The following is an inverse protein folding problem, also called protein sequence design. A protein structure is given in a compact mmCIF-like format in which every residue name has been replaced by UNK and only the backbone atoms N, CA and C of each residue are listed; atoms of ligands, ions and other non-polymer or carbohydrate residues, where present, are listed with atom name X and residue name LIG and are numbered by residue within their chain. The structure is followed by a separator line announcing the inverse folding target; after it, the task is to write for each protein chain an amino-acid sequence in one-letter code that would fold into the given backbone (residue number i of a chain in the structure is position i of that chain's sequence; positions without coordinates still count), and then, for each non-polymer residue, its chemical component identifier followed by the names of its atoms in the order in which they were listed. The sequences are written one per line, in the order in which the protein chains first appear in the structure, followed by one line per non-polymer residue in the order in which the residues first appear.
data_IF_259902631191
#
_entry.id   IF_259902631191
#
_cell.length_a   1.000
_cell.length_b   1.000
_cell.length_c   1.000
_cell.angle_alpha   90.00
_cell.angle_beta   90.00
_cell.angle_gamma   90.00
#
_symmetry.space_group_name_H-M   'P 1'
#
loop_
_entity.id
_entity.type
_entity.pdbx_description
1 polymer ?
#
# COMPACT_ATOMS: atom_id res chain seq x y z
N UNK A 1 131.08 -44.94 49.58
CA UNK A 1 132.11 -45.78 49.49
C UNK A 1 132.37 -46.32 48.02
N UNK A 2 133.35 -46.20 47.13
CA UNK A 2 134.85 -47.01 47.27
C UNK A 2 134.71 -48.31 46.52
N UNK A 3 135.17 -49.18 45.60
CA UNK A 3 136.21 -48.39 44.61
C UNK A 3 136.03 -49.69 43.67
N UNK A 4 136.34 -49.76 42.48
CA UNK A 4 137.37 -48.44 41.83
C UNK A 4 137.19 -48.27 40.09
N UNK A 5 138.06 -47.57 39.49
CA UNK A 5 138.55 -47.73 38.37
C UNK A 5 138.23 -48.72 37.41
N UNK A 6 137.93 -48.93 35.95
CA UNK A 6 138.31 -47.84 35.08
C UNK A 6 139.94 -48.49 34.55
N UNK A 7 140.21 -48.93 33.02
CA UNK A 7 141.46 -49.57 32.47
C UNK A 7 142.50 -49.87 32.78
N UNK A 8 142.49 -50.75 31.61
CA UNK A 8 143.72 -51.51 31.00
C UNK A 8 144.38 -52.39 31.45
N UNK A 9 145.17 -53.41 30.98
CA UNK A 9 145.29 -54.42 30.09
C UNK A 9 146.27 -55.42 31.63
N UNK A 10 147.20 -56.30 30.85
CA UNK A 10 148.28 -56.51 31.01
C UNK A 10 148.92 -56.88 32.66
N UNK A 11 148.45 -58.42 33.20
CA UNK A 11 149.35 -59.38 33.11
C UNK A 11 149.06 -61.24 32.99
N UNK A 12 148.81 -61.66 32.20
CA UNK A 12 149.76 -62.96 31.96
C UNK A 12 149.43 -64.16 33.02
N UNK A 13 149.03 -65.39 32.04
CA UNK A 13 149.85 -66.50 31.65
C UNK A 13 150.34 -66.76 33.21
N UNK A 14 150.62 -67.81 33.09
CA UNK A 14 150.78 -68.90 34.13
C UNK A 14 149.59 -69.18 35.01
N UNK A 15 149.08 -70.56 35.17
CA UNK A 15 149.25 -71.50 35.30
C UNK A 15 148.05 -72.65 34.63
N UNK A 16 147.85 -73.20 33.46
CA UNK A 16 148.79 -74.49 32.73
C UNK A 16 148.29 -75.65 33.29
N UNK A 17 148.31 -76.39 32.79
CA UNK A 17 148.28 -77.18 31.26
C UNK A 17 148.20 -78.27 31.47
N UNK A 18 148.46 -78.97 29.61
CA UNK A 18 149.12 -80.26 30.41
C UNK A 18 147.44 -81.35 29.60
N UNK A 19 147.76 -81.90 28.84
CA UNK A 19 148.25 -82.51 27.65
C UNK A 19 148.08 -82.88 26.73
N UNK A 20 148.23 -82.15 25.69
CA UNK A 20 149.14 -83.19 24.24
C UNK A 20 150.55 -83.62 24.95
N UNK A 21 150.60 -84.87 23.97
CA UNK A 21 151.58 -85.60 24.06
C UNK A 21 151.36 -86.76 25.46
N UNK A 22 150.49 -88.11 24.27
CA UNK A 22 150.53 -89.34 25.09
C UNK A 22 149.05 -90.52 24.71
N UNK A 23 149.57 -91.38 23.71
CA UNK A 23 150.13 -91.84 22.99
C UNK A 23 149.31 -92.83 21.72
N UNK A 24 149.44 -92.65 20.79
CA UNK A 24 150.18 -93.26 19.71
C UNK A 24 151.70 -94.65 20.25
N UNK A 25 150.92 -95.84 19.55
CA UNK A 25 151.44 -96.92 19.49
C UNK A 25 151.63 -97.71 21.31
N UNK A 26 150.78 -98.49 21.52
CA UNK A 26 151.17 -100.08 21.51
C UNK A 26 149.56 -100.89 21.90
N UNK A 27 149.64 -102.19 20.77
CA UNK A 27 150.19 -103.12 21.27
C UNK A 27 149.34 -103.54 22.26
N UNK A 28 149.06 -104.94 22.50
CA UNK A 28 148.74 -105.65 21.49
C UNK A 28 148.18 -106.94 21.91
N UNK A 29 147.84 -108.37 21.23
CA UNK A 29 147.74 -109.57 22.27
C UNK A 29 146.14 -109.56 22.35
N UNK A 30 144.80 -110.62 22.66
CA UNK A 30 145.46 -111.93 21.54
C UNK A 30 143.60 -112.06 20.82
N UNK A 31 144.08 -112.41 19.43
CA UNK A 31 144.74 -113.79 19.08
C UNK A 31 144.19 -114.86 19.65
N UNK A 32 142.89 -114.89 19.17
CA UNK A 32 142.89 -116.81 18.38
C UNK A 32 141.62 -117.23 17.93
N UNK A 33 142.02 -118.01 16.59
CA UNK A 33 140.58 -118.37 15.95
C UNK A 33 139.37 -117.57 15.21
N UNK A 34 138.98 -118.69 13.36
CA UNK A 34 139.71 -118.55 12.65
C UNK A 34 138.53 -119.19 11.75
N UNK A 35 138.49 -118.97 10.08
CA UNK A 35 138.81 -119.82 9.13
C UNK A 35 137.26 -120.54 8.55
N UNK A 36 136.78 -120.76 7.68
CA UNK A 36 135.89 -121.11 6.92
C UNK A 36 134.62 -120.83 6.31
N UNK A 37 134.62 -120.06 5.57
CA UNK A 37 134.04 -121.21 3.98
C UNK A 37 133.02 -121.29 3.46
N UNK A 38 131.79 -120.55 2.54
CA UNK A 38 132.15 -120.37 1.01
C UNK A 38 131.77 -122.03 0.31
N UNK A 39 131.12 -121.83 -0.59
CA UNK A 39 130.40 -122.75 -1.65
C UNK A 39 129.14 -123.52 -1.31
N UNK A 40 127.63 -123.02 -1.53
CA UNK A 40 127.08 -124.03 -2.80
C UNK A 40 126.45 -122.74 -3.40
N UNK A 41 126.57 -122.01 -4.40
CA UNK A 41 125.71 -121.51 -5.05
C UNK A 41 125.53 -121.96 -6.40
N UNK A 42 123.73 -121.87 -6.91
CA UNK A 42 123.09 -122.13 -7.95
C UNK A 42 122.03 -122.87 -8.06
N UNK A 43 120.96 -122.86 -9.12
CA UNK A 43 119.42 -123.20 -8.66
C UNK A 43 118.94 -123.39 -7.40
N UNK A 44 117.41 -122.84 -7.40
CA UNK A 44 116.57 -121.95 -8.93
C UNK A 44 115.87 -121.18 -7.58
N UNK A 45 115.73 -120.08 -7.93
CA UNK A 45 115.09 -118.81 -8.88
C UNK A 45 113.96 -118.95 -9.95
N UNK A 46 112.88 -119.36 -9.01
CA UNK A 46 111.46 -119.24 -10.15
C UNK A 46 110.39 -119.34 -8.95
N UNK A 47 110.13 -118.53 -7.78
CA UNK A 47 109.00 -117.97 -7.21
C UNK A 47 109.08 -116.67 -6.75
N UNK A 48 109.40 -116.08 -7.50
CA UNK A 48 109.74 -114.15 -7.89
C UNK A 48 108.24 -113.13 -7.82
N UNK A 49 109.00 -112.18 -7.03
CA UNK A 49 107.90 -111.15 -7.86
C UNK A 49 106.45 -110.69 -8.09
N UNK A 50 105.55 -111.73 -8.16
CA UNK A 50 104.09 -111.42 -8.44
C UNK A 50 103.38 -110.58 -7.45
N UNK A 51 103.69 -110.87 -6.09
CA UNK A 51 103.25 -110.20 -4.82
C UNK A 51 103.71 -109.35 -4.34
N UNK A 52 105.25 -108.40 -4.72
CA UNK A 52 105.38 -107.29 -4.28
C UNK A 52 105.04 -106.09 -5.57
N UNK A 53 105.09 -106.29 -6.53
CA UNK A 53 104.43 -105.48 -7.49
C UNK A 53 102.87 -105.33 -7.44
N UNK A 54 102.24 -106.21 -7.52
CA UNK A 54 100.68 -105.81 -6.96
C UNK A 54 100.40 -105.36 -5.94
N UNK A 55 101.23 -105.23 -4.97
CA UNK A 55 100.95 -104.76 -3.56
C UNK A 55 101.48 -103.18 -3.93
N UNK A 56 102.41 -102.56 -4.30
CA UNK A 56 103.09 -101.79 -4.73
C UNK A 56 101.78 -100.91 -5.82
N UNK A 57 101.55 -101.36 -6.89
CA UNK A 57 100.73 -101.27 -7.62
C UNK A 57 99.35 -100.43 -7.00
N UNK A 58 98.52 -101.24 -6.05
CA UNK A 58 97.72 -100.72 -5.30
C UNK A 58 97.81 -99.70 -4.35
N UNK A 59 99.11 -99.77 -3.53
CA UNK A 59 99.17 -98.78 -2.68
C UNK A 59 99.51 -97.43 -3.40
N UNK A 60 99.96 -97.45 -4.85
CA UNK A 60 99.84 -95.94 -5.33
C UNK A 60 98.58 -95.81 -6.25
N UNK A 61 97.44 -96.93 -6.38
CA UNK A 61 96.36 -96.46 -6.98
C UNK A 61 95.70 -95.99 -5.65
N UNK A 62 95.47 -96.28 -4.24
CA UNK A 62 95.08 -95.72 -3.30
C UNK A 62 95.61 -94.73 -2.50
N UNK A 63 96.96 -93.89 -2.97
CA UNK A 63 97.58 -92.83 -2.97
C UNK A 63 96.44 -91.72 -3.85
N UNK A 64 96.95 -92.18 -5.33
CA UNK A 64 96.07 -91.75 -5.94
C UNK A 64 94.19 -91.31 -6.15
N UNK A 65 93.79 -92.53 -5.52
CA UNK A 65 92.33 -91.81 -5.00
C UNK A 65 92.43 -91.38 -3.71
N UNK A 66 93.20 -91.55 -2.82
CA UNK A 66 93.09 -90.17 -1.56
C UNK A 66 93.36 -88.86 -2.06
N UNK A 67 94.32 -88.86 -2.59
CA UNK A 67 94.79 -87.09 -3.49
C UNK A 67 93.48 -86.94 -4.46
N UNK A 68 92.54 -87.63 -5.03
CA UNK A 68 91.54 -87.41 -5.73
C UNK A 68 90.66 -87.03 -4.93
N UNK A 69 89.83 -87.67 -3.88
CA UNK A 69 88.99 -87.74 -2.60
C UNK A 69 89.41 -86.22 -2.25
N UNK A 70 90.92 -85.93 -1.41
CA UNK A 70 91.60 -84.73 -1.12
C UNK A 70 90.83 -83.57 -2.08
N UNK A 71 91.64 -83.66 -3.51
CA UNK A 71 90.99 -82.41 -4.09
C UNK A 71 89.61 -82.28 -4.70
N UNK A 72 88.65 -83.21 -4.35
CA UNK A 72 87.19 -83.13 -4.54
C UNK A 72 86.32 -82.79 -3.35
N UNK A 73 87.53 -82.94 -2.35
CA UNK A 73 86.86 -82.19 -0.58
C UNK A 73 87.65 -80.82 -1.08
N UNK A 74 88.62 -80.20 -1.22
CA UNK A 74 89.04 -78.96 -1.28
C UNK A 74 88.46 -77.91 -2.14
N UNK A 75 87.98 -78.87 -3.22
CA UNK A 75 86.76 -77.93 -4.43
C UNK A 75 85.39 -77.65 -4.36
N UNK A 76 84.81 -78.65 -3.35
CA UNK A 76 83.85 -78.48 -2.73
C UNK A 76 83.56 -77.24 -1.36
N UNK A 77 85.00 -77.78 -0.32
CA UNK A 77 85.07 -76.64 0.00
C UNK A 77 85.42 -75.09 -0.14
N UNK A 78 86.11 -74.95 -1.08
CA UNK A 78 86.12 -73.60 -1.85
C UNK A 78 85.00 -73.45 -2.95
N UNK A 79 84.18 -73.73 -3.16
CA UNK A 79 82.82 -73.28 -3.77
C UNK A 79 82.16 -73.31 -2.38
N UNK A 80 81.70 -73.75 -1.11
CA UNK A 80 81.09 -73.42 0.17
C UNK A 80 81.56 -72.17 0.82
N UNK A 81 83.01 -72.20 0.46
CA UNK A 81 83.37 -70.79 1.23
C UNK A 81 83.13 -69.38 0.25
N UNK A 82 83.16 -69.75 -1.25
CA UNK A 82 82.84 -68.58 -1.75
C UNK A 82 81.26 -68.33 -2.22
N UNK A 83 80.44 -69.07 -1.84
CA UNK A 83 79.08 -69.06 -1.53
C UNK A 83 78.70 -68.56 -0.14
N UNK A 84 78.86 -69.03 0.57
CA UNK A 84 79.25 -68.35 2.15
C UNK A 84 79.42 -67.11 1.91
N UNK A 85 80.77 -66.39 1.17
CA UNK A 85 81.31 -65.16 1.18
C UNK A 85 79.96 -64.15 0.73
N UNK A 86 79.48 -64.72 -0.70
CA UNK A 86 78.75 -64.16 -1.28
C UNK A 86 77.11 -64.02 -0.96
N UNK A 87 76.89 -65.17 0.45
CA UNK A 87 75.86 -64.67 0.67
C UNK A 87 76.30 -63.86 1.96
N UNK A 88 77.47 -63.78 2.42
CA UNK A 88 77.52 -62.22 3.84
C UNK A 88 77.80 -61.06 3.08
N UNK A 89 78.18 -60.75 1.67
CA UNK A 89 78.35 -59.75 1.15
C UNK A 89 76.81 -59.38 0.68
N UNK A 90 76.03 -60.12 0.13
CA UNK A 90 74.50 -60.22 -0.08
C UNK A 90 73.73 -59.54 0.71
N UNK A 91 73.91 -60.53 1.79
CA UNK A 91 73.25 -59.53 3.11
C UNK A 91 73.72 -58.58 3.73
N UNK A 92 75.09 -58.27 4.22
CA UNK A 92 75.28 -56.96 4.23
C UNK A 92 74.72 -56.09 2.80
N UNK A 93 74.66 -56.29 1.83
CA UNK A 93 74.07 -55.33 1.10
C UNK A 93 72.73 -55.09 1.28
N UNK A 94 71.60 -56.20 1.54
CA UNK A 94 70.28 -56.33 1.91
C UNK A 94 70.42 -55.28 3.12
N UNK A 95 70.80 -55.34 4.64
CA UNK A 95 70.66 -54.57 5.30
C UNK A 95 71.26 -53.30 4.96
N UNK A 96 72.10 -52.53 4.10
CA UNK A 96 72.33 -51.32 4.17
C UNK A 96 71.26 -50.83 3.18
N UNK A 97 70.63 -52.01 2.42
CA UNK A 97 69.47 -51.60 1.48
C UNK A 97 68.19 -51.23 2.30
N UNK A 98 68.24 -51.54 3.13
CA UNK A 98 67.06 -51.64 4.32
C UNK A 98 67.35 -50.81 5.29
N UNK A 99 68.40 -50.69 5.90
CA UNK A 99 68.65 -48.99 6.66
C UNK A 99 68.82 -47.74 5.91
N UNK A 100 69.05 -47.82 4.38
CA UNK A 100 68.94 -46.89 4.05
C UNK A 100 67.01 -46.32 3.33
N UNK A 101 65.92 -47.51 2.96
CA UNK A 101 65.05 -47.07 2.62
C UNK A 101 64.35 -47.05 4.65
N UNK A 102 64.81 -47.36 5.50
CA UNK A 102 64.06 -47.01 6.63
C UNK A 102 64.20 -45.51 6.72
N UNK A 103 65.51 -45.11 7.15
CA UNK A 103 66.19 -43.27 6.89
C UNK A 103 65.44 -42.73 5.79
N UNK A 104 65.18 -42.81 4.76
CA UNK A 104 64.41 -42.57 3.85
C UNK A 104 62.80 -42.61 3.95
N UNK A 105 61.97 -43.71 4.82
CA UNK A 105 60.75 -43.54 5.22
C UNK A 105 61.10 -42.84 6.71
N UNK A 106 61.84 -42.48 7.42
CA UNK A 106 61.60 -41.79 8.10
C UNK A 106 61.80 -39.99 8.09
N UNK A 107 62.47 -39.81 6.99
CA UNK A 107 62.75 -38.52 6.67
C UNK A 107 61.53 -38.19 5.77
N UNK A 108 60.59 -38.97 5.19
CA UNK A 108 59.07 -38.80 4.59
C UNK A 108 58.15 -38.56 5.57
N UNK A 109 57.99 -39.59 6.42
CA UNK A 109 57.56 -39.35 7.69
C UNK A 109 57.85 -38.50 8.36
N UNK A 110 58.62 -37.78 8.79
CA UNK A 110 59.10 -36.11 9.14
C UNK A 110 58.41 -35.02 8.52
N UNK A 111 58.82 -34.83 7.18
CA UNK A 111 58.65 -34.59 6.49
C UNK A 111 56.73 -34.02 6.55
N UNK A 112 56.38 -34.79 6.08
CA UNK A 112 54.73 -35.44 5.93
C UNK A 112 54.22 -34.72 7.45
N UNK A 113 54.64 -34.99 8.68
CA UNK A 113 54.26 -34.05 10.09
C UNK A 113 54.43 -32.71 9.93
N UNK A 114 55.72 -32.44 9.68
CA UNK A 114 55.85 -30.96 9.46
C UNK A 114 55.03 -30.19 8.55
N UNK A 115 54.76 -30.70 7.48
CA UNK A 115 54.17 -30.72 6.38
C UNK A 115 52.16 -30.26 6.46
N UNK A 116 51.86 -31.01 7.70
CA UNK A 116 50.50 -31.51 8.51
C UNK A 116 50.82 -30.40 9.71
N UNK A 117 52.09 -30.11 10.10
CA UNK A 117 51.79 -29.29 11.30
C UNK A 117 51.65 -27.61 10.82
N UNK A 118 52.07 -27.48 9.71
CA UNK A 118 52.08 -26.14 8.73
C UNK A 118 50.97 -25.69 8.88
N UNK A 119 50.39 -26.74 7.68
CA UNK A 119 48.76 -26.61 7.08
C UNK A 119 48.05 -26.37 8.41
N UNK A 120 47.91 -27.42 9.42
CA UNK A 120 46.88 -27.13 10.79
C UNK A 120 47.16 -25.89 11.20
N UNK A 121 48.14 -25.10 11.04
CA UNK A 121 48.56 -23.86 11.37
C UNK A 121 48.15 -22.75 10.69
N UNK A 122 48.04 -23.36 9.30
CA UNK A 122 47.75 -22.53 8.51
C UNK A 122 46.43 -22.16 8.18
N UNK A 123 45.15 -23.29 8.74
CA UNK A 123 44.27 -23.43 8.38
C UNK A 123 43.98 -23.00 9.80
N UNK A 124 44.30 -22.63 11.17
CA UNK A 124 43.96 -22.14 12.36
C UNK A 124 44.21 -20.28 12.14
N UNK A 125 44.84 -19.99 11.58
CA UNK A 125 45.17 -18.48 10.86
C UNK A 125 43.44 -18.22 10.46
N UNK A 126 43.49 -18.64 9.02
CA UNK A 126 42.71 -18.85 8.21
C UNK A 126 41.60 -18.51 8.97
N UNK A 127 41.35 -19.87 9.81
CA UNK A 127 39.89 -19.84 10.70
C UNK A 127 39.79 -18.44 11.59
N UNK A 128 40.80 -18.02 12.11
CA UNK A 128 40.97 -16.66 12.87
C UNK A 128 40.33 -15.64 12.51
N UNK A 129 40.99 -15.36 11.24
CA UNK A 129 40.99 -14.12 10.17
C UNK A 129 39.46 -14.42 9.76
N UNK A 130 38.92 -15.57 9.38
CA UNK A 130 37.49 -15.73 8.70
C UNK A 130 36.17 -15.04 10.24
N UNK A 131 36.28 -15.54 11.17
CA UNK A 131 35.95 -15.39 12.65
C UNK A 131 36.10 -14.37 12.58
N UNK A 132 37.27 -13.20 12.89
CA UNK A 132 37.79 -11.77 12.98
C UNK A 132 36.57 -11.26 11.62
N UNK A 133 36.74 -11.47 10.39
CA UNK A 133 36.03 -11.50 9.33
C UNK A 133 34.13 -10.70 9.89
N UNK A 134 33.79 -12.23 10.11
CA UNK A 134 32.37 -12.64 10.55
C UNK A 134 31.94 -11.86 11.73
N UNK A 135 32.38 -11.55 12.79
CA UNK A 135 32.47 -10.96 13.89
C UNK A 135 32.23 -9.05 12.84
N UNK A 136 33.38 -8.73 12.54
CA UNK A 136 33.36 -7.50 11.72
C UNK A 136 32.08 -7.59 10.75
N UNK A 137 31.15 -8.26 9.67
CA UNK A 137 30.32 -8.15 9.27
C UNK A 137 29.11 -8.04 10.30
N UNK A 138 28.90 -9.09 11.59
CA UNK A 138 27.97 -9.03 12.38
C UNK A 138 27.62 -7.54 13.37
N UNK A 139 28.90 -6.67 13.68
CA UNK A 139 28.70 -5.65 13.67
C UNK A 139 28.23 -4.82 12.95
N UNK A 140 28.77 -4.68 11.90
CA UNK A 140 28.10 -3.81 10.82
C UNK A 140 26.67 -3.49 10.04
N UNK A 141 26.30 -5.04 10.44
CA UNK A 141 24.76 -5.47 10.51
C UNK A 141 24.26 -4.79 11.38
N UNK A 142 24.30 -5.16 12.79
CA UNK A 142 24.06 -4.75 13.82
C UNK A 142 23.48 -3.16 13.42
N UNK A 143 24.69 -2.05 13.41
CA UNK A 143 24.54 -1.08 13.22
C UNK A 143 24.26 -0.46 12.21
N UNK A 144 23.56 -1.21 11.19
CA UNK A 144 22.79 -0.95 10.09
C UNK A 144 21.34 -1.06 10.38
N UNK A 145 21.17 -2.06 11.38
CA UNK A 145 19.40 -2.70 11.58
C UNK A 145 19.07 -1.47 12.70
N UNK A 146 19.94 -0.83 13.85
CA UNK A 146 19.91 0.25 14.75
C UNK A 146 19.52 1.38 13.97
N UNK A 147 20.42 2.05 12.78
CA UNK A 147 20.26 2.62 11.95
C UNK A 147 18.87 2.98 10.79
N UNK A 148 18.07 1.69 10.51
CA UNK A 148 17.18 1.39 10.13
C UNK A 148 15.71 1.62 10.93
N UNK A 149 16.43 1.10 12.59
CA UNK A 149 15.20 1.40 13.18
C UNK A 149 15.18 2.53 13.67
N UNK A 150 16.12 3.67 13.82
CA UNK A 150 16.15 4.98 13.97
C UNK A 150 15.31 6.04 13.05
N UNK A 151 15.55 5.40 12.08
CA UNK A 151 15.08 6.15 10.05
C UNK A 151 13.56 6.02 10.41
N UNK A 152 13.37 4.39 11.17
CA UNK A 152 12.07 4.26 10.97
C UNK A 152 11.11 5.31 11.87
N UNK A 153 12.24 5.69 13.33
CA UNK A 153 11.10 6.08 13.86
C UNK A 153 11.08 7.63 14.09
N UNK A 154 12.31 8.40 13.49
CA UNK A 154 11.95 9.29 13.10
C UNK A 154 10.87 9.91 12.15
N UNK A 155 10.81 9.37 10.85
CA UNK A 155 9.44 9.11 9.98
C UNK A 155 8.26 9.24 10.76
N UNK A 156 8.49 8.03 11.28
CA UNK A 156 7.22 7.85 12.21
C UNK A 156 6.39 9.46 13.08
N UNK A 157 7.42 9.82 14.09
CA UNK A 157 7.54 10.96 14.80
C UNK A 157 7.45 12.50 13.64
N UNK A 158 7.69 12.53 12.04
CA UNK A 158 7.40 13.14 11.27
C UNK A 158 5.90 13.17 11.15
N UNK A 159 5.16 11.99 10.84
CA UNK A 159 4.27 11.47 10.57
C UNK A 159 2.86 11.64 11.65
N UNK A 160 3.35 11.73 12.91
CA UNK A 160 3.04 12.07 14.05
C UNK A 160 2.43 13.72 13.62
N UNK A 161 3.84 14.39 13.44
CA UNK A 161 3.57 15.71 13.70
C UNK A 161 2.47 16.36 12.54
N UNK A 162 3.04 15.65 11.29
CA UNK A 162 1.93 15.82 10.19
C UNK A 162 0.11 16.14 10.11
N UNK A 163 -0.14 14.89 11.06
CA UNK A 163 -1.17 14.09 11.53
C UNK A 163 -2.03 14.99 11.82
N UNK A 164 -0.80 15.43 13.61
CA UNK A 164 -2.08 16.35 14.20
C UNK A 164 -1.85 17.88 13.97
N UNK A 165 -1.11 18.50 12.73
CA UNK A 165 -0.86 19.54 12.22
C UNK A 165 -2.41 19.30 11.20
N UNK A 166 -2.91 18.38 10.40
CA UNK A 166 -3.74 17.95 9.68
C UNK A 166 -5.32 18.38 10.84
N UNK A 167 -4.89 17.76 11.84
CA UNK A 167 -6.09 17.32 12.41
C UNK A 167 -6.07 18.69 13.34
N UNK A 168 -5.30 19.78 13.65
CA UNK A 168 -5.64 21.05 13.78
C UNK A 168 -6.32 22.13 12.96
N UNK A 169 -6.10 21.67 11.50
CA UNK A 169 -6.41 22.77 10.16
C UNK A 169 -7.71 22.20 9.89
N UNK A 170 -8.09 20.68 10.03
CA UNK A 170 -9.61 19.91 9.63
C UNK A 170 -10.39 20.53 10.85
N UNK A 171 -9.85 20.17 12.07
CA UNK A 171 -10.61 21.48 13.48
C UNK A 171 -10.90 22.85 13.09
N UNK A 172 -10.19 23.57 12.29
CA UNK A 172 -10.02 25.21 11.74
C UNK A 172 -10.96 25.16 10.92
N UNK A 173 -11.10 24.54 9.89
CA UNK A 173 -11.79 24.33 8.29
C UNK A 173 -13.50 23.67 9.03
N UNK A 174 -13.83 23.36 9.94
CA UNK A 174 -14.94 22.77 10.48
C UNK A 174 -15.53 24.00 11.40
N UNK A 175 -14.75 24.64 12.31
CA UNK A 175 -15.15 25.44 13.12
C UNK A 175 -15.54 26.49 12.18
N UNK A 176 -14.97 26.88 10.83
CA UNK A 176 -14.99 28.20 10.01
C UNK A 176 -16.13 28.08 9.11
N UNK A 177 -16.04 26.73 8.62
CA UNK A 177 -17.64 26.23 7.97
C UNK A 177 -19.08 26.14 8.98
N UNK A 178 -18.90 25.93 10.37
CA UNK A 178 -20.01 26.14 10.97
C UNK A 178 -20.57 27.63 11.30
N UNK A 179 -19.14 28.36 11.59
CA UNK A 179 -19.21 30.40 11.57
C UNK A 179 -19.61 30.62 10.03
N UNK A 180 -19.88 30.37 9.01
CA UNK A 180 -20.23 30.40 7.95
C UNK A 180 -21.80 30.05 7.57
N UNK A 181 -21.95 29.21 7.86
CA UNK A 181 -23.38 28.49 8.35
C UNK A 181 -24.46 29.61 8.66
N UNK A 182 -23.45 29.95 10.25
CA UNK A 182 -24.30 30.61 11.20
C UNK A 182 -24.10 31.60 10.46
N UNK A 183 -23.21 32.21 10.13
CA UNK A 183 -23.41 33.86 9.49
C UNK A 183 -24.47 33.58 8.50
N UNK A 184 -24.33 33.08 7.42
CA UNK A 184 -25.20 32.58 6.54
C UNK A 184 -26.77 32.42 6.61
N UNK A 185 -27.09 32.71 7.81
CA UNK A 185 -28.78 32.93 8.06
C UNK A 185 -28.62 33.86 9.25
N UNK A 186 -30.00 33.97 9.43
CA UNK A 186 -31.00 34.70 10.65
C UNK A 186 -31.13 33.58 11.59
N UNK A 187 -30.38 33.86 12.75
CA UNK A 187 -30.42 32.97 13.91
C UNK A 187 -31.17 33.88 15.15
N UNK A 188 -32.03 34.40 14.76
CA UNK A 188 -33.44 35.21 15.63
C UNK A 188 -34.33 33.97 15.84
N UNK A 189 -34.90 33.66 16.92
CA UNK A 189 -36.02 33.45 16.97
C UNK A 189 -37.35 33.80 16.16
N UNK A 190 -38.26 33.07 15.60
CA UNK A 190 -38.97 33.66 15.31
C UNK A 190 -40.26 34.10 16.33
N UNK A 191 -40.76 35.34 15.61
CA UNK A 191 -41.93 35.82 16.30
C UNK A 191 -42.91 35.48 15.91
N UNK A 192 -43.58 34.70 16.73
CA UNK A 192 -45.33 34.73 15.74
C UNK A 192 -46.51 35.39 16.61
N UNK A 193 -47.57 36.39 16.00
CA UNK A 193 -48.59 37.29 16.36
C UNK A 193 -50.10 36.58 16.22
N UNK A 194 -51.27 36.58 16.67
CA UNK A 194 -52.30 36.56 16.25
C UNK A 194 -53.15 37.75 15.87
N UNK A 195 -52.45 38.82 16.08
CA UNK A 195 -52.67 40.08 15.68
C UNK A 195 -51.37 40.35 14.29
N UNK A 196 -51.31 39.90 12.98
CA UNK A 196 -50.15 40.12 12.31
C UNK A 196 -49.96 41.77 11.67
N UNK A 197 -51.47 42.47 11.96
CA UNK A 197 -51.44 43.63 10.90
C UNK A 197 -51.49 44.75 12.47
N UNK A 198 -50.85 45.83 12.48
CA UNK A 198 -50.59 46.75 12.85
C UNK A 198 -50.62 47.92 12.19
N UNK A 199 -50.70 49.48 12.20
CA UNK A 199 -50.83 50.70 11.71
C UNK A 199 -50.18 50.31 9.95
N UNK A 200 -50.93 50.00 9.41
CA UNK A 200 -50.31 50.01 7.89
C UNK A 200 -49.41 48.72 7.66
N UNK A 201 -48.99 47.92 8.55
CA UNK A 201 -48.11 47.03 8.48
C UNK A 201 -48.46 45.49 9.11
N UNK A 202 -47.92 44.67 7.87
CA UNK A 202 -48.46 43.37 8.46
C UNK A 202 -47.22 42.58 8.04
N UNK A 203 -46.98 41.42 9.04
CA UNK A 203 -45.69 40.76 9.76
C UNK A 203 -46.19 39.13 8.83
N UNK A 204 -45.84 38.68 8.16
CA UNK A 204 -45.52 37.38 7.99
C UNK A 204 -44.55 36.68 8.52
N UNK A 205 -44.73 35.41 9.38
CA UNK A 205 -43.87 34.80 9.62
C UNK A 205 -43.55 33.50 8.31
N UNK A 206 -42.57 32.43 9.57
CA UNK A 206 -41.89 31.25 8.29
C UNK A 206 -43.56 30.24 8.49
N UNK A 207 -45.03 30.31 8.77
CA UNK A 207 -45.88 29.90 8.36
C UNK A 207 -46.52 30.48 7.58
N UNK A 208 -45.99 30.57 6.38
CA UNK A 208 -46.14 31.03 4.96
C UNK A 208 -46.31 29.82 3.39
N UNK A 209 -47.23 29.73 2.67
CA UNK A 209 -47.08 29.06 2.08
C UNK A 209 -47.29 30.44 0.77
N UNK A 210 -46.56 29.91 -0.70
CA UNK A 210 -46.48 30.97 -2.06
C UNK A 210 -48.03 30.10 -2.97
N UNK A 211 -48.54 31.11 -3.58
CA UNK A 211 -49.41 30.52 -4.72
C UNK A 211 -49.26 31.39 -5.77
N UNK A 212 -47.88 31.24 -6.49
CA UNK A 212 -47.48 32.35 -7.71
C UNK A 212 -47.96 30.62 -8.96
N UNK A 213 -47.96 31.69 -9.90
CA UNK A 213 -48.00 30.86 -11.44
C UNK A 213 -49.93 30.60 -11.38
N UNK A 214 -50.08 29.66 -12.36
CA UNK A 214 -51.20 29.03 -12.72
C UNK A 214 -51.29 28.11 -11.69
N UNK A 215 -52.87 27.78 -11.34
CA UNK A 215 -53.37 27.16 -10.74
C UNK A 215 -53.51 25.50 -11.23
N UNK A 216 -52.83 24.89 -11.12
CA UNK A 216 -52.90 23.29 -12.55
C UNK A 216 -53.03 22.09 -11.26
N UNK A 217 -52.92 21.38 -11.76
CA UNK A 217 -52.99 19.96 -11.25
C UNK A 217 -52.18 19.56 -10.06
N UNK A 218 -52.10 19.60 -8.82
CA UNK A 218 -51.00 19.27 -7.98
C UNK A 218 -50.91 20.40 -7.17
N UNK A 219 -51.43 21.79 -7.71
CA UNK A 219 -51.45 22.34 -6.39
C UNK A 219 -51.85 22.90 -5.60
N UNK A 220 -53.48 22.20 -5.41
CA UNK A 220 -54.32 21.89 -4.68
C UNK A 220 -53.53 21.13 -3.83
N UNK A 221 -52.54 20.31 -3.91
CA UNK A 221 -51.98 18.87 -2.90
C UNK A 221 -50.77 20.00 -1.97
N UNK A 222 -50.03 20.64 -2.84
CA UNK A 222 -48.55 21.70 -2.37
C UNK A 222 -49.41 22.25 -1.31
N UNK A 223 -50.61 22.79 -1.32
CA UNK A 223 -51.14 23.84 -0.43
C UNK A 223 -51.86 23.52 0.74
N UNK A 224 -52.55 22.50 0.40
CA UNK A 224 -53.28 21.72 1.47
C UNK A 224 -52.38 20.68 2.62
N UNK A 225 -51.34 20.12 2.10
CA UNK A 225 -49.75 19.21 2.68
C UNK A 225 -49.37 20.34 3.59
N UNK A 226 -49.54 21.43 3.23
CA UNK A 226 -48.67 22.65 4.23
C UNK A 226 -49.69 23.53 5.36
N UNK A 227 -50.77 23.58 4.87
CA UNK A 227 -52.01 23.81 5.62
C UNK A 227 -52.30 22.67 7.01
N UNK A 228 -52.00 21.64 6.56
CA UNK A 228 -52.00 20.20 7.67
C UNK A 228 -50.80 20.23 8.82
N UNK A 229 -49.98 20.63 7.66
CA UNK A 229 -48.12 20.51 8.01
C UNK A 229 -48.23 21.26 9.49
N UNK A 230 -48.32 23.25 9.04
CA UNK A 230 -48.60 23.82 10.29
C UNK A 230 -49.82 24.08 10.99
N UNK A 231 -50.64 23.18 10.94
CA UNK A 231 -51.58 23.09 11.91
C UNK A 231 -51.17 22.05 12.70
N UNK A 232 -50.25 20.94 12.77
CA UNK A 232 -50.20 20.06 13.29
C UNK A 232 -48.81 20.36 14.08
N UNK A 233 -48.09 21.56 13.43
CA UNK A 233 -46.66 22.44 13.97
C UNK A 233 -47.48 23.33 14.85
N UNK A 234 -48.67 24.06 15.23
CA UNK A 234 -49.54 24.31 15.96
C UNK A 234 -50.73 25.35 15.23
N UNK A 235 -51.65 25.06 16.08
CA UNK A 235 -53.19 25.88 15.69
C UNK A 235 -53.78 27.11 15.83
N UNK A 236 -52.63 27.81 16.82
CA UNK A 236 -53.00 29.15 17.27
C UNK A 236 -52.41 30.42 16.38
N UNK A 237 -51.79 30.30 15.57
CA UNK A 237 -51.46 31.38 14.80
C UNK A 237 -51.18 31.32 13.26
N UNK A 238 -51.60 31.95 12.78
CA UNK A 238 -52.13 32.29 11.25
C UNK A 238 -51.31 31.72 10.22
N UNK A 239 -51.57 31.53 9.42
CA UNK A 239 -50.77 30.54 8.22
C UNK A 239 -51.22 31.76 6.79
N UNK A 240 -50.09 31.79 6.52
CA UNK A 240 -50.13 33.46 5.49
C UNK A 240 -49.73 32.63 3.75
N UNK A 241 -51.12 32.73 3.28
CA UNK A 241 -51.13 32.17 1.73
C UNK A 241 -50.76 33.48 0.89
N UNK A 242 -49.50 33.18 0.28
CA UNK A 242 -49.34 34.28 -0.44
C UNK A 242 -49.13 34.93 -1.69
N UNK A 243 -49.92 35.16 -2.28
CA UNK A 243 -49.76 35.62 -4.05
C UNK A 243 -49.27 36.92 -4.35
N UNK A 244 -48.05 36.37 -4.89
CA UNK A 244 -47.47 37.64 -5.61
C UNK A 244 -47.73 38.04 -6.82
N UNK A 245 -47.83 36.82 -7.77
CA UNK A 245 -48.85 36.83 -9.03
C UNK A 245 -49.48 35.81 -9.55
N UNK A 246 -50.61 35.50 -9.33
CA UNK A 246 -51.29 34.23 -10.05
C UNK A 246 -52.30 34.65 -10.98
N UNK A 247 -52.86 34.19 -11.94
CA UNK A 247 -54.00 34.24 -12.88
C UNK A 247 -55.00 33.45 -12.71
N UNK A 248 -55.12 32.78 -11.60
CA UNK A 248 -55.92 31.43 -11.50
C UNK A 248 -55.70 30.48 -12.08
N UNK A 249 -56.76 29.50 -12.38
CA UNK A 249 -56.54 28.30 -12.94
C UNK A 249 -57.74 27.59 -12.54
N UNK A 250 -57.17 26.08 -12.41
CA UNK A 250 -58.24 25.08 -12.31
C UNK A 250 -59.31 25.23 -11.20
N UNK A 251 -60.64 25.82 -11.43
CA UNK A 251 -61.56 25.66 -10.59
C UNK A 251 -61.82 24.55 -9.36
N UNK A 252 -61.40 23.05 -9.72
CA UNK A 252 -61.58 22.22 -9.20
C UNK A 252 -60.40 22.18 -7.72
N UNK A 253 -59.33 22.44 -8.69
CA UNK A 253 -58.08 22.62 -7.51
C UNK A 253 -58.24 23.98 -6.68
N UNK A 254 -58.88 24.86 -7.15
CA UNK A 254 -58.80 26.46 -6.28
C UNK A 254 -60.14 25.78 -5.21
N UNK A 255 -60.75 24.95 -5.60
CA UNK A 255 -62.18 24.97 -4.37
C UNK A 255 -61.81 23.89 -3.84
N UNK A 256 -60.72 22.91 -3.48
CA UNK A 256 -59.91 22.35 -2.89
C UNK A 256 -58.94 22.75 -1.80
N UNK A 257 -58.75 24.13 -2.47
CA UNK A 257 -57.51 25.14 -1.42
C UNK A 257 -58.86 25.98 -0.52
N UNK A 258 -59.51 26.36 -1.27
CA UNK A 258 -60.39 26.97 -0.42
C UNK A 258 -61.64 26.30 0.81
N UNK A 259 -61.91 24.79 0.69
CA UNK A 259 -62.03 24.24 1.67
C UNK A 259 -61.06 23.42 2.56
N UNK A 260 -59.52 23.78 2.22
CA UNK A 260 -58.83 23.49 3.41
C UNK A 260 -58.36 24.52 4.04
N UNK A 261 -58.41 25.90 3.80
CA UNK A 261 -58.93 27.19 4.47
C UNK A 261 -59.59 27.35 5.10
N UNK A 262 -60.54 27.01 4.64
CA UNK A 262 -62.31 27.10 5.67
C UNK A 262 -62.21 26.32 6.26
N UNK A 263 -61.63 24.75 6.57
CA UNK A 263 -61.50 23.53 7.60
C UNK A 263 -60.24 24.06 8.27
N UNK A 264 -59.51 24.52 8.35
CA UNK A 264 -58.08 24.88 8.46
C UNK A 264 -58.78 25.87 10.44
N UNK A 265 -57.49 24.83 11.30
CA UNK A 265 -57.71 25.05 12.35
C UNK A 265 -56.58 26.82 13.24
N UNK A 266 -55.57 26.58 12.31
CA UNK A 266 -55.08 28.14 12.21
C UNK A 266 -55.59 28.75 11.18
N UNK A 267 -55.87 30.45 11.70
CA UNK A 267 -56.61 31.04 10.51
C UNK A 267 -56.22 30.93 9.17
N UNK A 268 -56.32 31.24 8.12
CA UNK A 268 -55.73 31.12 7.19
C UNK A 268 -56.09 32.27 5.85
N UNK A 269 -54.69 33.25 6.39
CA UNK A 269 -54.79 34.99 5.58
C UNK A 269 -54.74 34.97 4.42
N UNK A 270 -54.96 35.15 3.18
CA UNK A 270 -54.63 35.36 2.22
C UNK A 270 -53.70 36.62 1.96
N UNK A 271 -52.39 37.34 1.09
CA UNK A 271 -51.64 38.51 1.14
C UNK A 271 -51.51 38.84 -0.33
N UNK A 272 -51.92 39.55 -1.16
CA UNK A 272 -51.47 39.56 -2.45
C UNK A 272 -50.47 40.90 -2.50
N UNK A 273 -49.73 40.39 -3.42
CA UNK A 273 -48.39 41.15 -3.21
C UNK A 273 -48.17 42.16 -4.70
N UNK A 274 -49.12 41.41 -5.43
CA UNK A 274 -49.21 42.07 -7.05
C UNK A 274 -50.44 41.78 -8.33
N UNK A 275 -50.53 40.65 -7.79
CA UNK A 275 -51.85 40.47 -9.20
C UNK A 275 -52.79 38.38 -8.78
N UNK A 276 -53.77 39.06 -8.08
CA UNK A 276 -54.77 37.30 -8.40
C UNK A 276 -55.60 37.52 -9.12
N UNK A 277 -55.99 36.96 -9.93
CA UNK A 277 -56.86 36.69 -10.95
C UNK A 277 -58.17 35.50 -10.87
N UNK A 278 -59.17 35.55 -11.67
CA UNK A 278 -59.79 34.17 -11.83
C UNK A 278 -59.96 33.13 -10.19
N UNK A 279 -60.09 32.16 -10.40
CA UNK A 279 -59.85 31.31 -8.92
C UNK A 279 -58.69 31.75 -8.09
N UNK A 280 -57.89 32.90 -8.38
CA UNK A 280 -57.15 33.27 -7.12
C UNK A 280 -57.45 34.75 -6.67
N UNK A 281 -58.56 35.57 -7.51
CA UNK A 281 -59.14 36.30 -6.95
C UNK A 281 -60.27 36.08 -6.18
N UNK A 282 -60.61 34.39 -6.22
CA UNK A 282 -61.78 33.87 -5.81
C UNK A 282 -61.08 34.02 -4.40
N UNK A 283 -59.84 32.96 -4.02
CA UNK A 283 -59.43 32.40 -2.97
C UNK A 283 -58.74 33.95 -1.91
N UNK A 284 -58.62 35.13 -2.74
CA UNK A 284 -58.37 35.83 -1.57
C UNK A 284 -59.86 36.26 -1.01
N UNK A 285 -60.69 36.97 -1.87
CA UNK A 285 -62.16 37.39 -1.64
C UNK A 285 -62.99 36.21 -0.98
N UNK A 286 -62.57 34.98 -0.82
CA UNK A 286 -63.11 34.10 0.01
C UNK A 286 -62.27 33.63 1.34
N UNK A 287 -61.29 34.58 1.58
CA UNK A 287 -60.24 34.49 2.66
C UNK A 287 -61.16 34.44 3.86
N UNK A 288 -60.69 33.71 4.84
CA UNK A 288 -61.18 34.39 5.84
C UNK A 288 -60.35 35.69 6.97
N UNK A 289 -58.90 36.49 6.53
CA UNK A 289 -58.83 38.00 6.01
C UNK A 289 -58.11 37.72 4.85
N UNK A 290 -58.22 39.02 4.46
CA UNK A 290 -57.33 38.79 3.04
C UNK A 290 -56.73 40.66 3.37
N UNK A 291 -55.08 40.34 2.48
CA UNK A 291 -54.64 41.54 2.91
C UNK A 291 -53.79 42.19 1.19
N UNK A 292 -53.60 43.24 0.89
CA UNK A 292 -53.16 43.39 -0.53
C UNK A 292 -52.44 44.98 -0.47
N UNK A 293 -51.54 45.03 -0.83
CA UNK A 293 -51.06 46.50 -1.44
C UNK A 293 -51.94 46.67 -2.08
N UNK A 294 -51.55 48.00 -2.06
CA UNK A 294 -52.54 49.42 -2.94
C UNK A 294 -52.88 49.49 -3.94
N UNK A 295 -51.84 48.85 -4.97
CA UNK A 295 -51.27 49.50 -5.89
C UNK A 295 -52.01 47.39 -7.09
N UNK A 296 -52.12 46.47 -6.02
CA UNK A 296 -52.05 45.08 -6.57
C UNK A 296 -53.45 44.97 -7.09
N UNK A 297 -53.82 44.27 -8.08
CA UNK A 297 -54.79 44.18 -8.88
C UNK A 297 -55.39 42.72 -8.54
N UNK A 298 -57.10 42.73 -8.35
CA UNK A 298 -57.71 41.70 -8.26
C UNK A 298 -58.94 41.77 -9.14
N UNK A 299 -58.68 40.45 -9.85
CA UNK A 299 -59.71 40.47 -10.98
C UNK A 299 -60.39 39.38 -11.18
N UNK A 300 -62.15 39.42 -11.15
CA UNK A 300 -63.08 38.59 -11.16
C UNK A 300 -63.72 37.98 -12.68
N UNK A 301 -64.19 37.38 -13.04
CA UNK A 301 -64.80 37.03 -14.20
C UNK A 301 -65.74 35.79 -14.45
N UNK A 302 -66.14 35.56 -15.55
CA UNK A 302 -67.18 34.29 -15.20
C UNK A 302 -66.19 32.92 -15.63
N UNK A 303 -66.48 31.76 -14.98
CA UNK A 303 -65.81 30.87 -15.30
C UNK A 303 -66.13 30.09 -16.26
N UNK A 304 -64.70 30.25 -17.18
CA UNK A 304 -64.44 29.56 -18.58
C UNK A 304 -64.31 28.37 -18.40
N UNK A 305 -64.82 27.51 -19.90
CA UNK A 305 -64.54 26.30 -19.96
C UNK A 305 -64.62 25.40 -21.61
N UNK A 306 -64.09 24.51 -21.88
CA UNK A 306 -64.07 24.29 -22.88
C UNK A 306 -64.68 23.13 -23.19
N UNK A 307 -65.87 22.46 -24.31
CA UNK A 307 -66.09 21.51 -24.22
C UNK A 307 -66.25 21.33 -26.04
N UNK A 308 -66.41 19.83 -26.64
CA UNK A 308 -66.79 19.13 -27.26
C UNK A 308 -67.40 18.08 -27.52
N UNK A 309 -68.18 17.77 -28.47
CA UNK A 309 -69.02 15.95 -28.41
C UNK A 309 -69.91 16.16 -29.14
N UNK A 310 -71.01 15.45 -28.97
CA UNK A 310 -72.06 15.78 -29.82
C UNK A 310 -73.23 16.98 -28.91
N UNK A 311 -74.24 16.61 -29.06
CA UNK A 311 -75.71 17.99 -28.31
C UNK A 311 -75.42 17.04 -27.01
N UNK A 312 -75.47 15.99 -26.97
CA UNK A 312 -75.88 15.92 -25.44
C UNK A 312 -75.17 15.88 -24.70
N UNK A 313 -73.46 15.47 -24.53
CA UNK A 313 -71.94 16.06 -24.17
C UNK A 313 -71.87 17.52 -23.98
N UNK A 314 -72.33 18.12 -25.02
CA UNK A 314 -72.29 19.56 -24.93
C UNK A 314 -73.36 20.20 -23.70
N UNK A 315 -74.50 20.03 -23.72
CA UNK A 315 -75.27 20.17 -22.78
C UNK A 315 -75.37 19.70 -21.26
N UNK A 316 -74.88 18.22 -20.88
CA UNK A 316 -73.84 17.76 -19.89
C UNK A 316 -73.03 18.76 -19.24
N UNK A 317 -72.06 19.11 -20.43
CA UNK A 317 -71.57 20.00 -19.88
C UNK A 317 -71.67 21.21 -19.52
N UNK A 318 -72.17 22.06 -20.48
CA UNK A 318 -73.12 23.32 -19.93
C UNK A 318 -73.42 23.36 -18.93
N UNK A 319 -74.11 22.22 -18.39
CA UNK A 319 -74.82 22.11 -17.05
C UNK A 319 -73.86 22.12 -16.18
N UNK A 320 -72.73 21.31 -15.92
CA UNK A 320 -71.37 21.72 -15.26
C UNK A 320 -70.74 22.37 -14.76
N UNK A 321 -70.79 23.60 -16.27
CA UNK A 321 -70.42 24.95 -15.96
C UNK A 321 -71.10 26.41 -14.93
N UNK A 322 -72.44 25.69 -15.34
CA UNK A 322 -73.11 26.67 -14.79
C UNK A 322 -73.03 25.98 -12.95
N UNK A 323 -73.21 25.00 -12.74
CA UNK A 323 -72.86 24.36 -11.43
C UNK A 323 -71.42 24.76 -11.19
N UNK A 324 -70.82 24.98 -11.60
CA UNK A 324 -69.50 25.50 -10.96
C UNK A 324 -69.23 27.27 -11.21
N UNK A 325 -69.80 28.04 -11.54
CA UNK A 325 -70.24 29.11 -11.72
C UNK A 325 -71.24 29.68 -10.21
N UNK A 326 -71.96 29.03 -10.34
CA UNK A 326 -72.86 29.05 -9.05
C UNK A 326 -72.17 28.58 -7.63
N UNK A 327 -70.98 27.77 -7.66
CA UNK A 327 -70.84 27.62 -6.46
C UNK A 327 -69.04 28.37 -5.71
N UNK A 328 -68.75 29.24 -6.83
CA UNK A 328 -67.31 29.94 -6.66
C UNK A 328 -67.59 31.15 -6.76
N UNK A 329 -68.79 31.60 -7.51
CA UNK A 329 -69.19 32.97 -7.92
C UNK A 329 -70.53 33.67 -6.80
N UNK A 330 -71.58 32.64 -6.64
CA UNK A 330 -72.10 33.13 -5.81
C UNK A 330 -71.77 33.64 -3.86
N UNK A 331 -70.81 33.30 -3.74
CA UNK A 331 -70.28 33.27 -2.29
C UNK A 331 -69.61 34.49 -2.20
N UNK A 332 -69.45 35.36 -3.43
CA UNK A 332 -68.67 36.55 -3.97
C UNK A 332 -69.64 37.50 -4.04
N UNK A 333 -70.76 36.95 -4.73
CA UNK A 333 -72.07 37.76 -4.66
C UNK A 333 -72.55 37.96 -3.49
N UNK A 334 -72.56 36.97 -2.87
CA UNK A 334 -72.92 37.14 -1.62
C UNK A 334 -72.06 38.19 -0.43
N UNK A 335 -70.67 38.05 -0.43
CA UNK A 335 -70.00 39.34 -0.15
C UNK A 335 -70.36 40.31 -0.28
N UNK A 336 -70.54 40.92 -1.50
CA UNK A 336 -70.78 41.75 -2.62
C UNK A 336 -72.29 42.51 -1.66
N UNK A 337 -72.62 41.79 -1.35
CA UNK A 337 -74.69 41.77 -0.99
C UNK A 337 -75.06 41.61 -2.53
N UNK A 338 -75.26 41.62 -3.42
CA UNK A 338 -75.68 41.40 -4.38
C UNK A 338 -76.12 39.99 -5.03
N UNK A 339 -76.96 39.64 -6.12
CA UNK A 339 -76.89 38.20 -6.89
C UNK A 339 -75.83 38.18 -7.51
N UNK A 340 -75.85 36.99 -7.90
CA UNK A 340 -74.92 36.44 -8.90
C UNK A 340 -75.29 36.80 -10.26
N UNK A 341 -76.50 36.99 -10.71
CA UNK A 341 -76.50 37.51 -11.81
C UNK A 341 -76.20 39.45 -12.16
N UNK A 342 -76.10 40.09 -11.08
CA UNK A 342 -75.88 41.06 -10.85
C UNK A 342 -74.62 41.27 -10.90
N UNK A 343 -74.09 40.23 -10.22
CA UNK A 343 -72.60 40.39 -10.24
C UNK A 343 -71.82 39.79 -11.78
N UNK A 344 -71.90 39.16 -12.41
CA UNK A 344 -72.00 39.17 -14.05
C UNK A 344 -72.69 39.88 -14.87
N UNK A 345 -73.54 40.76 -14.23
CA UNK A 345 -73.44 42.14 -15.33
C UNK A 345 -72.70 43.01 -14.61
N UNK A 346 -72.20 43.41 -13.53
CA UNK A 346 -71.50 44.22 -13.29
C UNK A 346 -70.11 43.75 -14.00
N UNK A 347 -69.91 42.81 -14.17
CA UNK A 347 -68.42 41.89 -14.75
C UNK A 347 -68.55 42.91 -16.38
N UNK A 348 -69.41 42.43 -16.69
CA UNK A 348 -69.65 42.87 -18.54
C UNK A 348 -69.87 44.12 -18.74
N UNK A 349 -70.34 44.86 -17.23
CA UNK A 349 -70.30 46.69 -17.50
C UNK A 349 -69.31 47.58 -17.24
N UNK A 350 -68.37 46.91 -16.76
CA UNK A 350 -66.77 47.35 -15.88
C UNK A 350 -65.82 46.67 -17.26
N UNK A 351 -66.10 45.86 -17.75
CA UNK A 351 -64.85 45.36 -18.89
C UNK A 351 -65.58 44.09 -20.28
N UNK A 352 -65.53 44.88 -21.29
CA UNK A 352 -66.01 44.25 -22.36
C UNK A 352 -66.22 42.84 -22.72
N UNK A 353 -65.31 41.86 -21.88
CA UNK A 353 -64.32 40.42 -22.07
C UNK A 353 -65.22 40.07 -20.72
N UNK A 354 -65.90 40.31 -19.94
CA UNK A 354 -66.08 40.18 -18.36
C UNK A 354 -65.13 39.90 -17.69
N UNK A 355 -63.45 40.14 -17.99
CA UNK A 355 -62.77 40.42 -16.66
C UNK A 355 -63.08 42.05 -16.16
N UNK A 356 -63.69 42.02 -15.21
CA UNK A 356 -63.57 43.13 -14.32
C UNK A 356 -62.31 42.68 -12.90
N UNK A 357 -62.19 44.39 -13.77
CA UNK A 357 -60.28 44.58 -12.50
C UNK A 357 -60.52 45.28 -11.53
N UNK A 358 -60.14 45.54 -10.25
CA UNK A 358 -59.80 46.54 -10.02
C UNK A 358 -58.59 46.81 -8.88
N UNK A 359 -57.76 47.99 -8.81
CA UNK A 359 -56.84 48.00 -7.94
C UNK A 359 -57.84 47.69 -6.37
N UNK A 360 -56.75 47.02 -5.72
CA UNK A 360 -57.01 46.81 -3.94
C UNK A 360 -57.84 47.64 -3.27
N UNK A 361 -56.80 49.09 -3.68
CA UNK A 361 -57.67 50.04 -2.59
C UNK A 361 -58.89 50.56 -2.88
N UNK A 362 -59.57 50.11 -4.38
CA UNK A 362 -60.98 50.19 -4.70
C UNK A 362 -61.60 48.60 -4.44
N UNK A 363 -60.55 47.65 -4.98
CA UNK A 363 -61.78 46.18 -4.52
C UNK A 363 -62.01 46.29 -2.78
N UNK A 364 -61.77 46.91 -2.31
CA UNK A 364 -62.47 46.80 -0.42
C UNK A 364 -63.63 47.58 -0.50
N UNK A 365 -63.97 48.45 -1.48
CA UNK A 365 -65.80 48.95 -1.82
C UNK A 365 -66.45 47.33 -1.92
N UNK A 366 -65.95 46.90 -2.81
CA UNK A 366 -66.89 45.25 -3.28
C UNK A 366 -66.40 44.11 -2.18
N UNK A 367 -65.66 44.50 -1.23
CA UNK A 367 -65.53 42.75 -0.01
C UNK A 367 -64.77 42.38 -0.65
N UNK A 368 -63.47 42.53 -1.88
CA UNK A 368 -63.08 41.69 -2.50
C UNK A 368 -61.59 41.53 -1.68
N UNK A 369 -61.42 42.45 -0.83
CA UNK A 369 -59.84 42.40 -0.01
C UNK A 369 -60.53 43.07 1.21
N UNK A 370 -59.50 42.81 2.19
CA UNK A 370 -60.35 43.07 3.75
C UNK A 370 -59.52 44.57 4.02
N UNK A 371 -58.57 44.19 3.79
CA UNK A 371 -57.69 45.21 4.04
C UNK A 371 -56.83 45.97 3.20
N UNK A 372 -55.87 47.07 3.37
CA UNK A 372 -55.09 47.41 2.44
C UNK A 372 -53.45 47.54 3.37
N UNK A 373 -52.53 47.45 2.97
CA UNK A 373 -50.98 47.29 3.31
C UNK A 373 -49.94 48.47 3.01
N UNK A 374 -49.80 49.13 3.72
CA UNK A 374 -48.19 49.65 3.21
C UNK A 374 -47.22 49.43 3.51
N UNK A 375 -46.93 48.25 4.36
CA UNK A 375 -45.43 47.69 4.53
C UNK A 375 -45.82 45.62 4.58
N UNK A 376 -44.64 44.82 4.29
CA UNK A 376 -45.25 43.64 4.57
C UNK A 376 -43.76 43.22 4.95
N UNK A 377 -43.55 43.36 6.29
CA UNK A 377 -42.33 42.60 7.19
C UNK A 377 -42.49 41.08 7.06
N UNK A 378 -41.44 40.71 5.85
CA UNK A 378 -41.61 39.11 5.58
C UNK A 378 -40.47 38.06 6.56
N UNK A 379 -40.36 38.12 7.57
CA UNK A 379 -39.96 37.36 8.69
C UNK A 379 -39.12 35.80 8.46
N UNK A 380 -40.18 34.99 7.06
CA UNK A 380 -39.68 34.04 7.19
C UNK A 380 -38.50 33.70 5.94
N UNK A 381 -37.89 34.93 5.19
CA UNK A 381 -36.40 34.66 4.60
C UNK A 381 -35.21 34.92 5.69
N UNK A 382 -35.22 33.87 6.05
CA UNK A 382 -33.92 33.77 7.11
C UNK A 382 -32.49 33.31 6.26
N UNK A 383 -32.64 32.93 5.10
CA UNK A 383 -31.51 32.50 4.47
C UNK A 383 -30.66 33.55 3.98
N UNK A 384 -29.50 34.11 3.70
CA UNK A 384 -28.91 34.73 2.67
C UNK A 384 -29.33 34.35 1.18
N UNK A 385 -29.87 35.80 0.40
CA UNK A 385 -30.37 35.15 -0.96
C UNK A 385 -29.14 34.85 -1.96
N UNK A 386 -29.18 33.49 -2.90
CA UNK A 386 -28.07 33.02 -3.44
C UNK A 386 -27.90 34.02 -4.31
N UNK A 387 -26.32 34.24 -4.79
CA UNK A 387 -25.38 35.49 -5.24
C UNK A 387 -26.12 34.55 -6.52
N UNK A 388 -25.82 33.27 -7.33
CA UNK A 388 -25.84 32.40 -8.28
C UNK A 388 -27.54 32.74 -9.11
N UNK A 389 -28.22 33.43 -8.17
CA UNK A 389 -29.96 33.98 -9.15
C UNK A 389 -29.20 34.76 -9.99
N UNK A 390 -29.41 34.38 -11.37
CA UNK A 390 -29.24 35.07 -12.78
C UNK A 390 -29.30 36.59 -12.29
N UNK A 391 -28.89 37.69 -12.32
CA UNK A 391 -29.21 38.80 -12.67
C UNK A 391 -30.22 39.28 -13.51
N UNK A 392 -31.61 39.82 -13.71
CA UNK A 392 -32.39 39.80 -14.55
C UNK A 392 -31.19 41.05 -15.43
N UNK A 393 -30.87 41.86 -15.10
CA UNK A 393 -30.45 42.80 -15.78
C UNK A 393 -29.18 41.92 -16.82
N UNK A 394 -28.22 41.16 -16.30
CA UNK A 394 -27.37 40.66 -17.13
C UNK A 394 -28.06 39.49 -18.32
N UNK A 395 -28.99 39.00 -18.35
CA UNK A 395 -29.65 38.52 -19.22
C UNK A 395 -30.17 38.91 -19.92
N UNK A 396 -30.57 40.71 -20.05
CA UNK A 396 -31.54 41.26 -21.17
C UNK A 396 -30.16 41.83 -21.79
N UNK A 397 -28.86 42.29 -20.59
CA UNK A 397 -27.74 42.74 -21.31
C UNK A 397 -27.07 41.91 -22.33
N UNK A 398 -27.00 40.71 -22.05
CA UNK A 398 -26.48 39.57 -23.00
C UNK A 398 -27.15 38.91 -24.60
N UNK A 399 -28.52 39.85 -24.59
CA UNK A 399 -29.17 39.86 -25.94
C UNK A 399 -28.99 40.99 -26.68
N UNK A 400 -27.57 40.55 -27.43
CA UNK A 400 -26.75 41.58 -28.88
C UNK A 400 -27.49 41.21 -29.70
N UNK A 401 -28.70 40.98 -30.42
CA UNK A 401 -29.19 40.88 -31.29
C UNK A 401 -28.86 42.40 -32.43
N UNK A 402 -28.79 41.91 -33.43
CA UNK A 402 -28.38 42.99 -34.59
C UNK A 402 -29.72 42.96 -35.74
N UNK A 403 -30.58 44.05 -36.23
CA UNK A 403 -31.46 44.09 -37.29
C UNK A 403 -31.15 44.34 -38.56
N UNK A 404 -32.20 43.94 -39.46
CA UNK A 404 -31.86 43.92 -40.97
C UNK A 404 -30.59 45.35 -41.69
N UNK A 405 -31.22 46.11 -40.73
CA UNK A 405 -30.36 47.89 -41.13
C UNK A 405 -29.14 47.70 -40.23
N UNK A 406 -28.60 46.65 -39.53
CA UNK A 406 -27.45 47.08 -38.43
C UNK A 406 -27.28 47.53 -37.24
N UNK A 407 -28.73 47.69 -36.80
CA UNK A 407 -28.53 48.56 -35.40
C UNK A 407 -28.91 47.41 -34.28
N UNK A 408 -28.32 47.62 -33.43
CA UNK A 408 -28.44 46.72 -32.04
C UNK A 408 -29.72 47.09 -31.07
N UNK A 409 -30.07 45.86 -30.91
CA UNK A 409 -31.31 45.76 -29.58
C UNK A 409 -31.47 44.66 -29.11
N UNK A 410 -32.00 44.70 -28.03
CA UNK A 410 -32.62 44.01 -26.71
C UNK A 410 -33.78 43.33 -26.53
N UNK A 411 -34.19 42.29 -26.83
CA UNK A 411 -35.81 41.60 -26.09
C UNK A 411 -36.00 41.38 -25.05
N UNK A 412 -36.94 42.56 -25.17
CA UNK A 412 -37.37 42.14 -23.28
C UNK A 412 -38.39 40.96 -23.40
N UNK A 413 -38.80 40.46 -22.23
CA UNK A 413 -39.73 39.43 -21.79
C UNK A 413 -40.84 39.69 -22.59
N UNK A 414 -41.27 39.04 -22.31
CA UNK A 414 -43.23 39.22 -22.89
C UNK A 414 -43.86 39.37 -21.62
N UNK A 415 -44.67 40.84 -21.85
CA UNK A 415 -45.27 41.40 -21.11
C UNK A 415 -46.21 40.26 -20.24
N UNK A 416 -46.68 40.29 -19.50
CA UNK A 416 -47.47 39.85 -17.77
C UNK A 416 -48.99 40.51 -18.55
N UNK A 417 -49.71 39.96 -18.31
CA UNK A 417 -51.43 40.90 -17.63
C UNK A 417 -51.04 42.09 -17.33
N UNK A 418 -51.70 43.27 -17.49
CA UNK A 418 -51.36 44.41 -17.23
C UNK A 418 -49.85 45.33 -17.13
N UNK A 419 -49.15 44.34 -17.23
CA UNK A 419 -47.67 45.10 -17.57
C UNK A 419 -47.66 46.69 -18.26
N UNK A 420 -47.69 47.29 -18.01
CA UNK A 420 -47.52 48.73 -18.24
C UNK A 420 -46.04 49.37 -17.94
N UNK A 421 -45.27 49.23 -19.66
CA UNK A 421 -44.18 49.65 -19.12
C UNK A 421 -43.63 51.38 -19.57
N UNK A 422 -43.41 51.78 -18.30
CA UNK A 422 -42.48 53.13 -18.63
C UNK A 422 -41.14 53.52 -18.76
N UNK A 423 -41.00 52.53 -20.46
CA UNK A 423 -39.85 52.65 -20.83
C UNK A 423 -39.02 53.88 -21.63
N UNK A 424 -37.93 54.87 -21.21
CA UNK A 424 -37.46 55.56 -22.18
C UNK A 424 -36.87 54.93 -23.59
N UNK A 425 -37.05 54.61 -24.27
CA UNK A 425 -36.50 54.04 -25.69
C UNK A 425 -36.38 54.59 -27.06
N UNK A 426 -35.46 55.40 -26.36
CA UNK A 426 -35.73 57.23 -28.68
C UNK A 426 -35.29 56.22 -29.34
N UNK A 427 -33.99 55.38 -29.15
CA UNK A 427 -33.59 55.02 -30.26
C UNK A 427 -34.47 53.33 -30.69
N UNK A 428 -35.58 52.99 -30.26
CA UNK A 428 -35.85 51.26 -30.61
C UNK A 428 -34.85 50.95 -30.37
N UNK A 429 -33.99 50.67 -29.19
CA UNK A 429 -32.98 49.21 -28.66
C UNK A 429 -33.99 48.27 -27.91
N UNK A 430 -35.01 49.05 -27.25
CA UNK A 430 -35.71 47.52 -26.23
C UNK A 430 -36.69 47.22 -27.68
N UNK A 431 -36.92 45.91 -27.29
CA UNK A 431 -38.22 44.97 -28.42
C UNK A 431 -38.96 43.90 -27.68
N UNK A 432 -40.03 43.64 -28.50
CA UNK A 432 -40.78 42.63 -28.05
C UNK A 432 -41.13 41.59 -29.11
#
# INVERSE_FOLDING_TARGET
MNFTKIVFYLVLFMLTSFAYAQNEEVLELQMEETLEIQDVQLETKYHYGNQIDVLTEKVNMLKLQQEKLRLEHIGKLLKLEQEKERLLLENKLYSAKNNNLLAEKIAIKKRLSLENDISNKQHKLTQIDLEQELDNLSIKNDIMEERNKYKQLEFEAELRELNFRKLKLDKQISERNKQREWNSQVNIPQNYSKEPFVDGKLTISDRKIILDGPIIFGTANYIVERINYFNNKNEEYPIFLVIGYCRGGSVMEGVRILKAMKNSIAPVYVVVKSFAASMAAIITTLAEHSYAYPDAIILHHQVWGYSKGNKTEQLENLRILEEWSDRVLSPIADKMGITLTELVEEMYENSSSGDWMEFADSAVKYSWVDDIVEDIRDNSVIQQPNTEMINPGETILASNNVDQKGNQFSILPKPRPFDVYHLYNPDNYYRY
#
